data_IF_480429664190
#
_entry.id   IF_480429664190
#
_cell.length_a   1.000
_cell.length_b   1.000
_cell.length_c   1.000
_cell.angle_alpha   90.00
_cell.angle_beta   90.00
_cell.angle_gamma   90.00
#
_symmetry.space_group_name_H-M   'P 1'
#
loop_
_entity.id
_entity.type
_entity.pdbx_description
1 polymer ?
#
# COMPACT_ATOMS: atom_id res chain seq x y z
N UNK A 1 -8.61 -1.98 17.38
CA UNK A 1 -8.84 -0.28 16.63
C UNK A 1 -7.58 -0.25 15.99
N UNK A 2 -7.04 -0.10 14.71
CA UNK A 2 -6.02 0.59 14.40
C UNK A 2 -6.69 1.91 14.03
N UNK A 3 -6.51 2.94 14.75
CA UNK A 3 -6.59 4.45 14.60
C UNK A 3 -6.13 4.52 13.05
N UNK A 4 -7.04 5.56 12.46
CA UNK A 4 -6.93 6.33 11.27
C UNK A 4 -5.18 7.02 11.48
N UNK A 5 -3.98 6.15 10.75
CA UNK A 5 -2.74 6.39 10.86
C UNK A 5 -2.42 7.84 9.97
N UNK A 6 -2.40 8.91 10.50
CA UNK A 6 -1.95 10.27 9.91
C UNK A 6 -0.89 9.65 8.72
N UNK A 7 -1.24 9.98 7.63
CA UNK A 7 -0.67 10.13 6.67
C UNK A 7 0.99 10.35 6.95
N UNK A 8 2.08 9.72 7.17
CA UNK A 8 3.21 10.41 7.35
C UNK A 8 3.79 11.68 5.91
N UNK A 9 4.27 12.63 6.83
CA UNK A 9 4.33 13.78 6.39
C UNK A 9 6.17 14.24 6.52
N UNK A 10 6.44 14.34 5.05
CA UNK A 10 7.95 14.60 5.40
C UNK A 10 8.49 15.85 6.30
N UNK A 11 9.32 15.64 6.97
CA UNK A 11 9.82 17.17 7.66
C UNK A 11 10.99 17.44 7.46
N UNK A 12 11.95 16.93 6.61
CA UNK A 12 12.58 17.78 5.57
C UNK A 12 12.68 17.28 4.64
N UNK A 13 12.57 18.38 3.36
CA UNK A 13 13.04 18.14 2.01
C UNK A 13 14.19 19.02 1.45
N UNK A 14 14.91 17.71 1.06
CA UNK A 14 16.27 18.42 0.41
C UNK A 14 16.15 19.00 -0.94
N UNK A 15 17.30 19.81 -1.54
CA UNK A 15 17.58 19.69 -3.21
C UNK A 15 18.27 18.38 -3.77
N UNK A 16 18.12 18.29 -4.68
CA UNK A 16 18.75 17.49 -6.05
C UNK A 16 20.36 17.75 -5.79
N UNK A 17 20.76 18.65 -6.16
CA UNK A 17 22.12 19.29 -5.77
C UNK A 17 22.76 18.30 -4.46
N UNK A 18 22.26 18.66 -3.49
CA UNK A 18 22.91 17.76 -2.61
C UNK A 18 23.54 16.42 -2.26
N UNK A 19 22.93 15.61 -4.00
CA UNK A 19 23.34 14.04 -4.10
C UNK A 19 24.29 14.13 -4.78
N UNK A 20 25.28 13.22 -5.00
CA UNK A 20 26.42 12.88 -5.85
C UNK A 20 25.68 12.46 -6.99
N UNK A 21 25.99 12.72 -8.67
CA UNK A 21 25.62 12.75 -9.86
C UNK A 21 25.87 11.20 -9.98
N UNK A 22 26.96 10.45 -9.33
CA UNK A 22 27.00 9.04 -9.46
C UNK A 22 25.86 8.19 -8.80
N UNK A 23 24.62 8.68 -8.38
CA UNK A 23 23.48 7.96 -7.98
C UNK A 23 22.17 8.47 -8.60
N UNK A 24 22.16 9.42 -9.31
CA UNK A 24 21.21 9.55 -10.21
C UNK A 24 20.37 9.09 -10.94
N UNK A 25 20.88 8.03 -11.76
CA UNK A 25 20.44 7.09 -12.51
C UNK A 25 19.98 6.07 -11.29
N UNK A 26 20.25 5.88 -10.38
CA UNK A 26 20.00 4.68 -9.45
C UNK A 26 18.25 5.44 -8.85
N UNK A 27 18.19 6.66 -8.98
CA UNK A 27 17.13 7.25 -8.29
C UNK A 27 16.25 7.61 -9.56
N UNK A 28 16.06 7.60 -10.48
CA UNK A 28 15.70 7.70 -11.50
C UNK A 28 15.17 6.56 -12.07
N UNK A 29 15.50 4.87 -11.95
CA UNK A 29 15.09 3.79 -11.77
C UNK A 29 13.86 3.64 -11.21
N UNK A 30 14.29 4.28 -9.49
CA UNK A 30 13.57 3.64 -8.41
C UNK A 30 11.97 4.34 -8.43
N UNK A 31 12.57 5.69 -9.11
CA UNK A 31 11.37 6.56 -9.54
C UNK A 31 10.38 5.90 -10.35
N UNK A 32 10.84 5.20 -11.53
CA UNK A 32 10.27 4.83 -12.98
C UNK A 32 9.65 3.18 -11.86
N UNK A 33 10.02 2.86 -11.42
CA UNK A 33 10.03 1.25 -10.61
C UNK A 33 8.42 1.93 -9.78
N UNK A 34 8.70 2.84 -9.09
CA UNK A 34 7.76 3.40 -8.00
C UNK A 34 6.53 3.94 -8.71
N UNK A 35 6.29 4.21 -10.16
CA UNK A 35 5.57 4.94 -11.06
C UNK A 35 4.68 3.26 -11.12
N UNK A 36 5.40 2.65 -11.93
CA UNK A 36 4.73 1.56 -12.40
C UNK A 36 3.95 0.91 -11.31
N UNK A 37 4.74 0.55 -9.93
CA UNK A 37 3.75 -0.14 -9.11
C UNK A 37 2.95 0.54 -8.32
N UNK A 38 2.76 2.15 -8.25
CA UNK A 38 1.30 3.08 -7.96
C UNK A 38 0.85 2.68 -9.27
N UNK A 39 0.94 2.94 -9.87
CA UNK A 39 -0.10 2.25 -10.77
C UNK A 39 -0.89 1.01 -11.37
N UNK A 40 -0.25 0.17 -10.82
CA UNK A 40 -0.42 -1.36 -10.29
C UNK A 40 -1.65 -1.47 -9.33
N UNK A 41 -1.23 -0.99 -8.29
CA UNK A 41 -1.83 -0.85 -6.73
C UNK A 41 -2.91 0.05 -6.55
N UNK A 42 -3.05 0.80 -7.54
CA UNK A 42 -4.24 1.97 -8.25
C UNK A 42 -5.43 0.92 -8.67
N UNK A 43 -5.05 0.34 -9.60
CA UNK A 43 -5.66 -0.87 -10.49
C UNK A 43 -5.93 -1.99 -9.52
N UNK A 44 -5.30 -2.68 -8.62
CA UNK A 44 -5.74 -3.56 -7.70
C UNK A 44 -6.57 -3.02 -6.77
N UNK A 45 -6.45 -2.17 -6.15
CA UNK A 45 -7.84 -1.32 -5.05
C UNK A 45 -9.11 -1.42 -6.12
N UNK A 46 -8.65 -0.43 -6.97
CA UNK A 46 -9.87 -0.28 -7.77
C UNK A 46 -10.97 -1.64 -7.95
N UNK A 47 -10.33 -2.60 -8.20
CA UNK A 47 -11.12 -3.44 -8.63
C UNK A 47 -11.49 -4.72 -7.23
N UNK A 48 -10.18 -4.36 -6.31
CA UNK A 48 -11.13 -4.90 -4.79
C UNK A 48 -12.22 -4.00 -4.00
N UNK A 49 -12.10 -2.84 -4.55
CA UNK A 49 -13.38 -1.92 -4.19
C UNK A 49 -14.60 -2.35 -4.95
N UNK A 50 -14.54 -2.56 -6.22
CA UNK A 50 -15.75 -3.34 -6.92
C UNK A 50 -16.57 -4.05 -6.61
N UNK A 51 -15.45 -5.39 -6.54
CA UNK A 51 -15.86 -6.49 -5.93
C UNK A 51 -16.29 -6.31 -4.25
N UNK A 52 -15.69 -5.53 -3.30
CA UNK A 52 -16.44 -4.89 -2.15
C UNK A 52 -18.19 -4.57 -2.06
N UNK A 53 -18.27 -3.47 -3.38
CA UNK A 53 -19.23 -2.88 -3.99
C UNK A 53 -20.53 -3.82 -4.00
N UNK A 54 -19.70 -4.81 -4.97
CA UNK A 54 -20.99 -6.42 -5.45
C UNK A 54 -21.58 -7.16 -3.79
N UNK A 55 -20.06 -7.44 -2.91
CA UNK A 55 -20.40 -8.03 -1.76
C UNK A 55 -21.29 -7.04 -0.89
N UNK A 56 -21.25 -5.81 -0.79
CA UNK A 56 -22.74 -4.76 -0.19
C UNK A 56 -23.51 -5.11 -0.31
N UNK A 57 -23.39 -4.79 -1.88
CA UNK A 57 -25.34 -5.32 -2.40
C UNK A 57 -25.95 -6.49 -2.31
N UNK A 58 -24.92 -7.66 -2.32
CA UNK A 58 -25.70 -8.83 -1.69
C UNK A 58 -25.90 -8.95 0.04
N UNK A 59 -25.21 -8.95 0.61
CA UNK A 59 -25.31 -8.02 2.12
C UNK A 59 -26.28 -7.30 2.23
N UNK A 60 -26.62 -6.27 1.74
CA UNK A 60 -28.11 -5.64 2.35
C UNK A 60 -29.49 -6.38 2.00
N UNK A 61 -29.31 -7.16 0.98
CA UNK A 61 -30.45 -8.13 0.04
C UNK A 61 -30.56 -8.79 1.16
N UNK A 62 -29.84 -9.80 1.36
CA UNK A 62 -30.03 -10.94 2.15
C UNK A 62 -29.63 -10.81 3.30
N UNK A 63 -29.24 -9.75 3.98
CA UNK A 63 -29.10 -9.76 5.77
C UNK A 63 -29.98 -10.19 6.87
N UNK A 64 -31.47 -9.50 6.21
CA UNK A 64 -32.94 -10.37 6.90
C UNK A 64 -33.10 -11.65 7.60
N UNK A 65 -32.91 -12.45 5.91
CA UNK A 65 -32.82 -13.56 5.72
C UNK A 65 -31.89 -14.70 6.63
N UNK A 66 -30.15 -14.04 6.68
CA UNK A 66 -28.95 -15.05 7.08
C UNK A 66 -28.83 -14.45 8.24
N UNK A 67 -29.14 -13.40 8.92
CA UNK A 67 -28.46 -12.63 9.89
C UNK A 67 -28.05 -13.69 11.26
N UNK A 68 -28.83 -14.02 11.44
CA UNK A 68 -28.06 -15.57 12.67
C UNK A 68 -27.71 -16.55 12.38
N UNK A 69 -27.59 -16.75 11.02
CA UNK A 69 -26.84 -17.68 9.95
C UNK A 69 -24.70 -17.79 10.70
N UNK A 70 -24.67 -19.16 10.80
CA UNK A 70 -23.00 -18.77 11.10
C UNK A 70 -22.16 -18.62 9.77
N UNK A 71 -22.62 -18.72 8.78
CA UNK A 71 -21.62 -18.48 7.52
C UNK A 71 -21.81 -16.75 7.20
N UNK A 72 -22.97 -16.28 8.06
CA UNK A 72 -23.08 -15.24 7.89
C UNK A 72 -22.46 -14.29 8.71
N UNK A 73 -21.73 -14.76 9.81
CA UNK A 73 -20.44 -14.00 10.14
C UNK A 73 -19.26 -13.61 9.47
N UNK A 74 -19.30 -14.71 8.92
CA UNK A 74 -18.00 -14.67 7.83
C UNK A 74 -18.28 -13.49 6.51
N UNK A 75 -19.32 -13.17 6.12
CA UNK A 75 -19.74 -12.10 5.40
C UNK A 75 -19.64 -10.84 5.97
N UNK A 76 -19.89 -10.78 6.61
CA UNK A 76 -19.76 -9.68 7.98
C UNK A 76 -18.28 -8.97 8.05
N UNK A 77 -17.27 -10.37 8.43
CA UNK A 77 -15.89 -10.31 8.44
C UNK A 77 -15.03 -10.20 7.29
N UNK A 78 -15.73 -10.31 5.51
CA UNK A 78 -15.07 -10.36 4.77
C UNK A 78 -15.16 -8.67 4.39
N UNK A 79 -16.69 -7.81 4.75
CA UNK A 79 -16.41 -6.63 4.57
C UNK A 79 -16.17 -6.40 5.42
N UNK A 80 -15.80 -6.32 6.90
CA UNK A 80 -14.96 -5.46 7.65
C UNK A 80 -13.36 -5.25 6.97
N UNK A 81 -13.25 -6.47 6.67
CA UNK A 81 -11.85 -6.51 5.82
C UNK A 81 -11.36 -5.48 4.78
N UNK A 82 -12.62 -5.57 4.23
CA UNK A 82 -12.37 -5.37 2.62
C UNK A 82 -12.34 -3.17 2.54
N UNK A 83 -13.45 -2.73 3.99
CA UNK A 83 -13.46 -1.34 4.40
C UNK A 83 -12.21 -1.00 5.02
N UNK A 84 -11.15 -1.89 5.67
CA UNK A 84 -10.64 -1.37 7.01
C UNK A 84 -8.70 -1.05 5.73
N UNK A 85 -9.09 -1.99 4.33
CA UNK A 85 -8.56 -2.06 3.19
C UNK A 85 -8.30 -0.55 2.74
N UNK A 86 -9.62 -0.42 2.49
CA UNK A 86 -9.43 1.26 1.74
C UNK A 86 -9.19 2.31 2.86
N UNK A 87 -9.74 2.20 3.93
CA UNK A 87 -9.62 2.94 5.20
C UNK A 87 -7.97 3.33 5.09
N UNK A 88 -7.05 2.83 4.98
CA UNK A 88 -5.46 2.34 5.05
C UNK A 88 -5.24 3.44 3.99
N UNK A 89 -5.40 3.85 2.75
CA UNK A 89 -4.86 4.65 1.91
C UNK A 89 -3.63 4.24 1.85
N UNK A 90 -3.55 3.36 0.90
CA UNK A 90 -1.66 3.12 1.27
C UNK A 90 -1.45 3.31 -0.32
N UNK A 91 -1.98 4.04 -1.37
CA UNK A 91 -1.68 4.74 -2.36
C UNK A 91 -1.28 5.84 -2.30
N UNK A 92 -2.14 6.97 -1.08
CA UNK A 92 -1.81 8.15 -0.72
C UNK A 92 -0.26 7.96 -0.35
N UNK A 93 0.04 7.30 0.79
CA UNK A 93 1.02 6.66 1.04
C UNK A 93 2.45 6.76 0.17
N UNK A 94 1.71 5.95 -1.16
CA UNK A 94 3.28 5.77 -2.19
C UNK A 94 3.42 7.29 -3.00
N UNK A 95 2.30 7.09 -3.65
CA UNK A 95 1.99 8.89 -4.07
C UNK A 95 2.60 9.77 -3.10
N UNK A 96 2.11 10.02 -2.57
CA UNK A 96 2.74 11.00 -1.47
C UNK A 96 4.45 10.97 -1.26
N UNK A 97 5.05 10.13 -1.28
CA UNK A 97 6.46 10.28 -0.97
C UNK A 97 6.58 10.33 -2.42
N UNK A 98 5.96 9.45 -3.51
CA UNK A 98 6.61 9.94 -5.13
C UNK A 98 6.94 11.44 -5.31
N UNK A 99 5.76 12.10 -4.84
CA UNK A 99 5.73 13.69 -4.92
C UNK A 99 6.60 14.82 -4.09
N UNK A 100 7.22 13.98 -3.26
CA UNK A 100 8.29 14.42 -3.09
C UNK A 100 9.06 14.86 -3.69
N UNK A 101 9.72 14.05 -4.64
CA UNK A 101 10.58 13.98 -5.34
C UNK A 101 10.70 15.49 -6.61
N UNK A 102 9.56 15.74 -6.82
CA UNK A 102 9.06 16.76 -7.92
C UNK A 102 8.52 18.26 -6.69
N UNK A 103 8.99 19.73 -7.44
CA UNK A 103 8.44 20.68 -7.32
C UNK A 103 7.07 20.66 -7.53
N UNK A 104 6.58 21.24 -6.75
CA UNK A 104 4.91 21.84 -6.87
C UNK A 104 4.33 20.51 -7.13
N UNK A 105 4.55 19.25 -6.95
CA UNK A 105 4.04 18.05 -7.64
C UNK A 105 2.56 17.56 -6.72
N UNK A 106 1.51 17.51 -7.40
CA UNK A 106 0.16 17.17 -6.55
C UNK A 106 -0.03 15.74 -6.68
N UNK A 107 0.24 15.20 -5.51
CA UNK A 107 -0.05 13.67 -5.42
C UNK A 107 -1.09 12.90 -6.62
N UNK A 108 -1.87 13.36 -6.76
CA UNK A 108 -3.45 13.42 -7.32
C UNK A 108 -3.56 13.32 -8.67
N UNK A 109 -2.19 14.35 -9.09
CA UNK A 109 -1.71 14.48 -10.50
C UNK A 109 -0.49 13.75 -11.06
N UNK A 110 -0.95 12.65 -11.77
CA UNK A 110 0.06 12.05 -12.65
C UNK A 110 0.95 12.66 -13.31
N UNK A 111 0.83 14.10 -14.02
CA UNK A 111 1.14 14.84 -15.04
C UNK A 111 2.13 15.87 -14.49
N UNK A 112 1.81 16.74 -13.18
CA UNK A 112 2.63 17.03 -12.93
C UNK A 112 4.41 16.36 -12.33
N UNK A 113 4.09 14.93 -12.63
CA UNK A 113 5.11 14.02 -12.04
C UNK A 113 6.23 13.58 -12.86
N UNK A 114 5.90 14.65 -14.39
CA UNK A 114 6.81 14.26 -15.68
C UNK A 114 7.88 15.07 -15.86
N UNK A 115 8.46 15.82 -15.22
CA UNK A 115 9.48 16.72 -15.37
C UNK A 115 11.05 16.22 -14.42
N UNK A 116 11.81 16.27 -14.65
CA UNK A 116 12.97 15.97 -14.02
C UNK A 116 12.98 15.91 -12.00
N UNK A 117 13.05 15.00 -11.62
CA UNK A 117 12.97 15.30 -10.23
C UNK A 117 14.06 16.26 -9.89
N UNK A 118 13.51 17.17 -8.78
CA UNK A 118 14.39 17.87 -8.40
C UNK A 118 14.73 17.66 -6.74
N UNK A 119 14.09 17.45 -5.90
CA UNK A 119 14.14 17.04 -4.48
C UNK A 119 14.12 16.06 -4.16
N UNK A 120 14.23 15.23 -2.70
CA UNK A 120 14.10 14.25 -1.91
C UNK A 120 13.92 14.71 -0.59
N UNK A 121 12.93 13.35 0.25
CA UNK A 121 12.43 13.42 1.34
C UNK A 121 13.81 12.98 2.42
N UNK A 122 13.64 13.17 3.56
CA UNK A 122 14.70 12.61 4.84
C UNK A 122 14.45 11.31 5.09
N UNK A 123 15.29 10.18 5.75
CA UNK A 123 15.59 9.11 5.68
C UNK A 123 14.22 8.76 6.23
N UNK A 124 14.02 9.48 7.61
CA UNK A 124 13.04 9.31 8.73
C UNK A 124 11.84 9.26 8.14
N UNK A 125 11.75 9.91 6.79
CA UNK A 125 10.38 9.98 6.39
C UNK A 125 9.83 8.16 5.78
N UNK A 126 11.21 8.46 4.65
CA UNK A 126 11.24 6.77 3.92
C UNK A 126 11.03 5.62 4.82
N UNK A 127 12.08 6.08 5.72
CA UNK A 127 11.66 4.69 7.04
C UNK A 127 10.37 4.43 7.47
N UNK A 128 9.53 5.74 7.81
CA UNK A 128 8.20 6.10 7.70
C UNK A 128 7.13 5.08 7.02
N UNK A 129 7.23 5.43 6.09
CA UNK A 129 6.87 5.17 4.90
C UNK A 129 6.80 3.53 4.64
N UNK A 130 8.20 2.92 4.62
CA UNK A 130 8.56 1.33 4.95
C UNK A 130 7.12 0.75 6.25
N UNK A 131 7.50 1.48 6.96
CA UNK A 131 7.23 1.13 8.30
C UNK A 131 5.25 0.92 8.14
N UNK A 132 4.83 1.85 7.15
CA UNK A 132 3.65 1.69 6.81
C UNK A 132 3.03 0.68 6.13
N UNK A 133 3.95 0.43 4.82
CA UNK A 133 3.94 -0.38 3.98
C UNK A 133 3.91 -2.09 4.42
N UNK A 134 4.87 -1.97 5.74
CA UNK A 134 4.78 -3.57 6.55
C UNK A 134 3.20 -3.58 7.26
N UNK A 135 2.83 -2.59 7.88
CA UNK A 135 1.58 -2.37 8.74
C UNK A 135 0.54 -2.83 7.74
N UNK A 136 0.51 -2.25 6.53
CA UNK A 136 -0.41 -2.72 5.46
C UNK A 136 -0.43 -4.23 5.05
N UNK A 137 0.51 -4.68 4.80
CA UNK A 137 1.13 -6.07 4.28
C UNK A 137 0.60 -7.36 5.66
N UNK A 138 0.79 -7.07 6.89
CA UNK A 138 0.34 -7.52 7.84
C UNK A 138 -1.35 -7.64 7.96
N UNK A 139 -1.82 -6.43 7.21
CA UNK A 139 -3.14 -6.44 7.43
C UNK A 139 -3.57 -7.25 6.40
N UNK A 140 -3.02 -7.44 4.99
CA UNK A 140 -3.11 -8.13 4.10
C UNK A 140 -3.03 -10.02 4.47
N UNK A 141 -2.07 -10.37 5.56
CA UNK A 141 -1.96 -11.41 5.75
C UNK A 141 -3.30 -12.09 6.23
N UNK A 142 -3.10 -11.24 7.01
CA UNK A 142 -4.81 -11.19 8.56
C UNK A 142 -6.15 -11.34 7.24
N UNK A 143 -6.23 -10.83 6.32
CA UNK A 143 -7.03 -10.50 5.48
C UNK A 143 -7.11 -12.02 4.54
N UNK A 144 -5.91 -12.29 4.11
CA UNK A 144 -6.00 -13.69 3.02
C UNK A 144 -5.84 -14.54 4.40
N UNK A 145 -6.04 -15.19 5.31
CA UNK A 145 -5.79 -16.23 6.44
C UNK A 145 -7.55 -16.34 6.50
N UNK A 146 -8.22 -15.02 6.69
CA UNK A 146 -9.64 -14.55 7.08
C UNK A 146 -10.93 -15.17 5.74
N UNK A 147 -10.28 -14.40 5.03
CA UNK A 147 -10.90 -15.60 3.36
C UNK A 147 -10.90 -17.00 3.44
N UNK A 148 -9.62 -17.47 3.73
CA UNK A 148 -9.55 -18.73 3.77
C UNK A 148 -10.20 -19.93 4.90
N UNK A 149 -10.46 -19.20 5.87
CA UNK A 149 -12.04 -19.63 6.78
C UNK A 149 -12.88 -19.13 6.27
N UNK A 150 -13.14 -18.63 5.81
CA UNK A 150 -14.41 -18.19 4.72
C UNK A 150 -15.39 -18.81 3.74
N UNK A 151 -13.65 -19.06 2.76
CA UNK A 151 -14.01 -20.08 1.80
C UNK A 151 -14.79 -21.88 2.71
N UNK A 152 -13.69 -21.98 3.62
CA UNK A 152 -14.26 -23.30 3.80
C UNK A 152 -15.45 -23.21 4.74
N UNK A 153 -16.06 -22.16 5.43
CA UNK A 153 -17.30 -22.11 5.97
C UNK A 153 -18.19 -21.77 4.77
N UNK A 154 -18.12 -21.39 3.53
CA UNK A 154 -18.69 -21.49 2.55
C UNK A 154 -19.02 -23.05 1.90
N UNK A 155 -18.03 -23.37 1.58
CA UNK A 155 -18.14 -24.85 1.41
C UNK A 155 -18.44 -25.55 2.50
N UNK A 156 -19.21 -25.45 3.61
CA UNK A 156 -19.53 -26.32 3.96
C UNK A 156 -20.77 -26.21 4.01
N UNK A 157 -21.22 -25.15 3.93
CA UNK A 157 -22.76 -24.61 3.94
C UNK A 157 -23.34 -24.87 3.25
N UNK A 158 -22.69 -24.50 1.99
CA UNK A 158 -22.96 -25.37 0.09
C UNK A 158 -23.57 -27.08 0.58
N UNK A 159 -22.57 -27.94 1.42
CA UNK A 159 -22.90 -29.33 1.71
C UNK A 159 -24.21 -29.51 1.99
N UNK A 160 -24.71 -28.60 2.98
CA UNK A 160 -26.59 -28.45 3.38
C UNK A 160 -27.65 -28.45 2.47
N UNK A 161 -27.36 -28.26 1.31
CA UNK A 161 -28.17 -27.78 0.38
C UNK A 161 -29.30 -26.81 0.69
N UNK A 162 -29.30 -26.06 1.19
CA UNK A 162 -29.70 -24.72 1.78
C UNK A 162 -28.98 -23.28 1.03
N UNK A 163 -29.65 -22.70 0.43
CA UNK A 163 -29.40 -21.38 -0.53
C UNK A 163 -28.00 -21.52 -1.24
N UNK A 164 -27.95 -22.79 -1.79
CA UNK A 164 -26.31 -23.03 -2.73
C UNK A 164 -26.47 -21.92 -3.70
N UNK A 165 -27.31 -21.06 -4.28
CA UNK A 165 -27.39 -20.26 -5.42
C UNK A 165 -26.18 -18.91 -4.52
N UNK A 166 -26.92 -18.71 -2.88
CA UNK A 166 -26.23 -17.43 -2.93
C UNK A 166 -24.65 -18.04 -2.27
N UNK A 167 -24.72 -18.64 -1.40
CA UNK A 167 -23.42 -19.25 -0.99
C UNK A 167 -22.17 -19.40 -1.80
N UNK A 168 -22.88 -20.21 -2.64
CA UNK A 168 -21.74 -20.65 -4.17
C UNK A 168 -21.25 -18.70 -4.61
N UNK A 169 -22.12 -18.12 -4.57
CA UNK A 169 -21.76 -16.21 -5.29
C UNK A 169 -21.02 -15.81 -4.03
N UNK A 170 -21.19 -15.92 -2.92
CA UNK A 170 -20.13 -15.41 -1.86
C UNK A 170 -18.90 -16.27 -1.72
N UNK A 171 -18.91 -17.46 -2.20
CA UNK A 171 -17.88 -17.82 -2.28
C UNK A 171 -16.68 -17.41 -3.60
N UNK A 172 -17.66 -17.02 -4.51
CA UNK A 172 -16.57 -16.67 -5.93
C UNK A 172 -16.13 -15.12 -5.70
N UNK A 173 -16.70 -14.05 -4.82
CA UNK A 173 -16.76 -12.94 -4.69
C UNK A 173 -15.48 -13.37 -3.56
N UNK A 174 -15.37 -14.23 -2.44
CA UNK A 174 -14.09 -14.56 -1.62
C UNK A 174 -13.23 -14.71 -2.17
N UNK A 175 -13.05 -15.43 -3.52
CA UNK A 175 -12.24 -15.93 -4.00
C UNK A 175 -11.65 -15.18 -4.78
N UNK A 176 -12.21 -14.30 -5.99
CA UNK A 176 -11.89 -13.13 -6.74
C UNK A 176 -11.02 -11.80 -5.65
N UNK A 177 -11.45 -11.79 -4.10
CA UNK A 177 -11.08 -10.82 -3.02
C UNK A 177 -9.57 -11.99 -2.89
N UNK A 178 -9.79 -12.91 -2.88
CA UNK A 178 -8.43 -13.54 -1.76
C UNK A 178 -7.26 -12.95 -3.54
N UNK A 179 -7.76 -13.30 -4.50
CA UNK A 179 -6.80 -13.14 -5.44
C UNK A 179 -6.34 -12.05 -5.67
N UNK A 180 -7.08 -10.74 -5.37
CA UNK A 180 -6.67 -9.73 -5.68
C UNK A 180 -6.16 -9.29 -4.20
N UNK A 181 -6.40 -9.68 -3.33
CA UNK A 181 -5.18 -9.35 -1.79
C UNK A 181 -3.73 -9.73 -2.12
N UNK A 182 -3.71 -11.20 -2.61
CA UNK A 182 -2.32 -11.18 -3.57
C UNK A 182 -1.77 -10.87 -4.03
N UNK A 183 -2.23 -10.32 -4.65
CA UNK A 183 -1.70 -9.46 -6.25
C UNK A 183 -1.67 -8.04 -5.66
N UNK A 184 -2.25 -7.43 -4.52
CA UNK A 184 -1.78 -6.19 -3.74
C UNK A 184 -0.81 -6.05 -3.14
N UNK A 185 -0.88 -7.46 -2.30
CA UNK A 185 0.70 -7.74 -1.69
C UNK A 185 2.23 -7.96 -2.09
N UNK A 186 1.72 -8.36 -3.40
CA UNK A 186 2.89 -8.68 -4.41
C UNK A 186 3.22 -7.31 -4.88
N UNK A 187 2.48 -6.66 -5.04
CA UNK A 187 3.10 -4.91 -5.72
C UNK A 187 3.73 -4.61 -4.55
N UNK A 188 2.64 -4.54 -2.88
CA UNK A 188 3.49 -3.68 -1.76
C UNK A 188 4.61 -3.87 -1.43
N UNK A 189 5.03 -5.32 -1.37
CA UNK A 189 5.95 -6.13 -1.30
C UNK A 189 7.32 -5.18 -2.26
N UNK A 190 7.37 -5.76 -3.30
CA UNK A 190 7.87 -4.96 -4.06
C UNK A 190 7.99 -3.52 -4.25
N UNK A 191 6.95 -2.83 -3.98
CA UNK A 191 7.41 -1.33 -3.73
C UNK A 191 8.43 -1.26 -2.05
N UNK A 192 8.05 -1.91 -1.43
CA UNK A 192 8.82 -1.75 -0.05
C UNK A 192 10.62 -2.05 -0.49
N UNK A 193 10.99 -2.78 -1.22
CA UNK A 193 12.11 -3.97 -1.61
C UNK A 193 12.48 -2.31 -2.17
N UNK A 194 12.37 -1.52 -3.43
CA UNK A 194 12.05 -0.53 -3.85
C UNK A 194 12.56 0.86 -3.03
N UNK A 195 11.99 0.97 -2.28
CA UNK A 195 11.98 1.98 -1.12
C UNK A 195 13.32 1.29 -0.29
N UNK A 196 13.17 0.49 -0.32
CA UNK A 196 14.75 -0.35 0.67
C UNK A 196 15.96 0.73 -0.19
N UNK A 197 16.15 -0.17 -1.48
CA UNK A 197 17.18 -0.06 -2.05
C UNK A 197 17.42 1.88 -2.28
N UNK A 198 16.23 2.19 -2.34
CA UNK A 198 16.49 3.66 -2.81
C UNK A 198 17.01 4.77 -0.83
N UNK A 199 16.70 3.68 0.16
CA UNK A 199 16.66 4.31 1.03
C UNK A 199 18.34 4.18 1.14
N UNK A 200 19.00 2.76 0.96
CA UNK A 200 20.64 2.80 1.01
C UNK A 200 21.08 4.01 0.16
N UNK A 201 20.67 4.07 -0.98
CA UNK A 201 21.54 5.40 -1.93
C UNK A 201 21.52 6.46 -1.30
N UNK A 202 20.26 6.99 -1.25
CA UNK A 202 20.17 8.58 -0.23
C UNK A 202 20.82 8.43 1.12
N UNK A 203 20.85 7.53 2.04
CA UNK A 203 21.83 7.12 3.18
C UNK A 203 23.32 7.22 3.27
N UNK A 204 23.80 7.00 2.40
CA UNK A 204 24.99 7.07 1.71
C UNK A 204 25.72 8.84 1.39
N UNK A 205 24.95 9.44 2.10
CA UNK A 205 25.17 10.96 1.64
C UNK A 205 25.76 11.90 2.91
N UNK A 206 24.88 11.15 3.95
CA UNK A 206 24.91 12.00 5.82
C UNK A 206 26.16 12.10 5.97
N UNK A 207 27.06 10.36 5.96
CA UNK A 207 28.58 10.14 6.06
C UNK A 207 29.10 11.23 5.34
N UNK A 208 29.12 11.42 4.12
CA UNK A 208 30.05 12.78 3.36
C UNK A 208 30.04 13.82 3.85
N UNK A 209 28.70 14.17 4.47
CA UNK A 209 28.15 15.98 4.73
C UNK A 209 28.66 15.86 5.83
N UNK A 210 28.95 15.01 7.16
CA UNK A 210 29.67 15.37 8.22
C UNK A 210 31.12 15.27 8.04
N UNK A 211 31.63 14.27 7.12
CA UNK A 211 33.40 14.45 6.94
C UNK A 211 33.42 15.74 6.39
N UNK A 212 32.72 16.17 5.66
CA UNK A 212 33.03 17.70 4.72
C UNK A 212 33.45 18.79 6.06
N UNK A 213 32.70 18.85 6.95
CA UNK A 213 32.24 19.31 8.43
C UNK A 213 33.47 19.29 8.78
N UNK A 214 33.79 18.16 9.41
CA UNK A 214 34.70 17.59 10.32
C UNK A 214 36.58 18.45 9.43
N UNK A 215 36.33 18.44 8.33
CA UNK A 215 38.06 19.11 7.56
C UNK A 215 37.25 20.38 7.32
N UNK A 216 36.71 21.36 7.49
CA UNK A 216 36.77 22.74 7.86
C UNK A 216 36.95 23.09 8.70
N UNK A 217 36.65 22.18 10.19
CA UNK A 217 37.22 22.68 11.50
C UNK A 217 38.75 22.26 11.91
N UNK A 218 39.23 21.19 11.31
CA UNK A 218 40.79 20.87 11.37
C UNK A 218 41.85 21.55 10.47
N UNK A 219 41.49 22.44 9.58
CA UNK A 219 42.39 23.21 8.81
C UNK A 219 42.39 24.61 9.28
N UNK A 220 41.84 25.10 10.40
CA UNK A 220 41.54 26.05 11.08
C UNK A 220 41.87 26.61 12.70
N UNK A 221 42.84 25.80 12.78
CA UNK A 221 43.63 25.56 14.46
C UNK A 221 45.02 25.28 14.54
#
# INVERSE_FOLDING_TARGET
MLRCRKQPTPNNIFDRSALSPSKFSAVDAALKDLKLLSRRLHKALSLQQTESQVLERLYYKSKNQHHSALFWRRVCEMRRFAKRLLEFDVTGVVDGLRATFFRDADPSNSKSMSSSWSRYADEKYISSVISSLVSFSSLLQKMHERLGETYKSFSLAMQTGAFIQLTLTLTAIASRIAILVSEIDDTVQRTREVLTRLSAVLMRVKISVLNDFCDLIFIGL
#
